data_IF_801065566502
#
_entry.id   IF_801065566502
#
_cell.length_a   1.000
_cell.length_b   1.000
_cell.length_c   1.000
_cell.angle_alpha   90.00
_cell.angle_beta   90.00
_cell.angle_gamma   90.00
#
_symmetry.space_group_name_H-M   'P 1'
#
loop_
_entity.id
_entity.type
_entity.pdbx_description
1 polymer ?
2 non-polymer ?
3 non-polymer ?
4 non-polymer ?
5 water ?
#
# COMPACT_ATOMS: atom_id res chain seq x y z
N UNK A 8 14.83 -10.69 20.81
CA UNK A 8 14.61 -9.26 20.88
C UNK A 8 14.75 -8.61 19.50
N UNK A 9 15.80 -7.79 19.34
CA UNK A 9 16.05 -7.13 18.06
C UNK A 9 16.74 -8.07 17.09
N UNK A 10 17.16 -9.23 17.58
CA UNK A 10 17.84 -10.22 16.75
C UNK A 10 16.85 -10.94 15.84
N UNK A 11 15.61 -11.09 16.31
CA UNK A 11 14.58 -11.76 15.55
C UNK A 11 14.15 -10.91 14.35
N UNK A 12 14.31 -9.59 14.48
CA UNK A 12 13.96 -8.68 13.40
C UNK A 12 15.00 -8.72 12.28
N UNK A 13 16.28 -8.73 12.66
CA UNK A 13 17.36 -8.80 11.68
C UNK A 13 17.34 -10.12 10.92
N UNK A 14 16.89 -11.18 11.60
CA UNK A 14 16.71 -12.47 10.94
C UNK A 14 15.57 -12.40 9.96
N UNK A 15 14.53 -11.64 10.32
CA UNK A 15 13.38 -11.45 9.46
C UNK A 15 13.75 -10.76 8.16
N UNK A 16 14.56 -9.71 8.27
CA UNK A 16 15.03 -8.98 7.10
C UNK A 16 15.87 -9.87 6.20
N UNK A 17 16.67 -10.75 6.80
CA UNK A 17 17.55 -11.64 6.04
C UNK A 17 16.74 -12.68 5.27
N UNK A 18 15.71 -13.23 5.91
CA UNK A 18 14.84 -14.21 5.27
C UNK A 18 14.11 -13.59 4.07
N UNK A 19 13.59 -12.38 4.27
CA UNK A 19 12.89 -11.68 3.19
C UNK A 19 13.81 -11.41 2.01
N UNK A 20 15.05 -11.02 2.29
CA UNK A 20 16.05 -10.84 1.25
C UNK A 20 16.40 -12.17 0.60
N UNK A 21 16.46 -13.21 1.43
CA UNK A 21 16.82 -14.54 0.95
C UNK A 21 15.83 -15.11 -0.05
N UNK A 22 14.54 -14.95 0.24
CA UNK A 22 13.48 -15.44 -0.64
C UNK A 22 13.55 -14.75 -2.01
N UNK A 23 13.80 -13.46 -2.00
CA UNK A 23 13.91 -12.68 -3.23
C UNK A 23 15.07 -13.16 -4.09
N UNK A 24 16.19 -13.47 -3.45
CA UNK A 24 17.37 -13.97 -4.17
C UNK A 24 17.11 -15.36 -4.76
N UNK A 25 16.41 -16.21 -3.99
CA UNK A 25 16.09 -17.55 -4.46
C UNK A 25 15.14 -17.52 -5.65
N UNK A 26 14.30 -16.49 -5.72
CA UNK A 26 13.32 -16.37 -6.79
C UNK A 26 13.81 -15.44 -7.90
N UNK A 27 15.07 -15.06 -7.85
CA UNK A 27 15.65 -14.15 -8.84
C UNK A 27 15.75 -14.79 -10.22
N UNK A 28 15.71 -13.95 -11.26
CA UNK A 28 15.84 -14.44 -12.63
C UNK A 28 17.32 -14.63 -12.97
N UNK A 29 18.18 -13.94 -12.23
CA UNK A 29 19.62 -14.09 -12.38
C UNK A 29 20.35 -13.53 -11.16
N UNK A 30 20.74 -14.41 -10.25
CA UNK A 30 21.41 -14.01 -9.02
C UNK A 30 22.78 -13.40 -9.30
N UNK A 31 23.40 -13.84 -10.40
CA UNK A 31 24.73 -13.37 -10.78
C UNK A 31 24.67 -11.99 -11.45
N UNK A 32 23.46 -11.54 -11.77
CA UNK A 32 23.27 -10.25 -12.44
C UNK A 32 22.84 -9.17 -11.46
N UNK A 33 22.61 -9.57 -10.20
CA UNK A 33 22.23 -8.63 -9.16
C UNK A 33 23.30 -7.58 -8.90
N UNK A 34 22.96 -6.32 -9.15
CA UNK A 34 23.85 -5.21 -8.87
C UNK A 34 23.88 -4.91 -7.37
N UNK A 35 25.03 -5.15 -6.74
CA UNK A 35 25.16 -4.99 -5.29
C UNK A 35 25.01 -3.55 -4.85
N UNK A 36 25.40 -2.61 -5.70
CA UNK A 36 25.22 -1.18 -5.40
C UNK A 36 23.74 -0.84 -5.37
N UNK A 37 23.02 -1.29 -6.37
CA UNK A 37 21.58 -1.04 -6.48
C UNK A 37 20.81 -1.60 -5.30
N UNK A 38 20.91 -2.91 -5.08
CA UNK A 38 20.13 -3.56 -4.02
C UNK A 38 20.69 -3.26 -2.63
N UNK A 39 21.97 -2.95 -2.55
CA UNK A 39 22.56 -2.59 -1.27
C UNK A 39 22.11 -1.21 -0.83
N UNK A 40 22.14 -0.27 -1.75
CA UNK A 40 21.72 1.09 -1.46
C UNK A 40 20.22 1.22 -1.25
N UNK A 41 19.46 0.44 -2.03
CA UNK A 41 18.00 0.47 -1.94
C UNK A 41 17.53 0.02 -0.56
N UNK A 42 18.16 -1.04 -0.04
CA UNK A 42 17.87 -1.52 1.30
C UNK A 42 18.37 -0.51 2.34
N UNK A 43 19.51 0.11 2.04
CA UNK A 43 20.11 1.08 2.95
C UNK A 43 19.22 2.31 3.11
N UNK A 44 18.66 2.77 2.00
CA UNK A 44 17.78 3.93 2.01
C UNK A 44 16.49 3.64 2.76
N UNK A 45 15.88 2.48 2.49
CA UNK A 45 14.65 2.08 3.16
C UNK A 45 14.86 1.91 4.67
N UNK A 46 16.01 1.34 5.03
CA UNK A 46 16.34 1.12 6.43
C UNK A 46 16.64 2.44 7.15
N UNK A 47 17.35 3.33 6.45
CA UNK A 47 17.72 4.61 7.03
C UNK A 47 16.52 5.56 7.10
N UNK A 48 15.67 5.51 6.08
CA UNK A 48 14.45 6.29 6.07
C UNK A 48 13.56 5.89 7.24
N UNK A 49 13.55 4.60 7.54
CA UNK A 49 12.82 4.09 8.68
C UNK A 49 13.42 4.58 9.98
N UNK A 50 14.75 4.50 10.08
CA UNK A 50 15.46 4.95 11.27
C UNK A 50 15.28 6.45 11.48
N UNK A 51 15.26 7.19 10.37
CA UNK A 51 15.13 8.63 10.42
C UNK A 51 13.81 9.06 11.06
N UNK A 52 12.69 8.62 10.48
CA UNK A 52 11.38 9.15 10.87
C UNK A 52 10.69 8.38 12.00
N UNK A 53 11.27 7.27 12.44
CA UNK A 53 10.66 6.47 13.48
C UNK A 53 11.51 6.41 14.75
N UNK A 54 12.78 6.77 14.63
CA UNK A 54 13.69 6.70 15.77
C UNK A 54 14.32 8.05 16.09
N UNK A 55 14.96 8.66 15.10
CA UNK A 55 15.62 9.95 15.26
C UNK A 55 14.60 11.04 15.59
N UNK A 56 14.85 11.81 16.67
CA UNK A 56 13.98 12.88 17.14
C UNK A 56 13.55 13.87 16.05
N UNK A 57 14.51 14.39 15.29
CA UNK A 57 14.22 15.35 14.23
C UNK A 57 13.33 14.74 13.15
N UNK A 58 13.59 13.48 12.84
CA UNK A 58 12.82 12.78 11.82
C UNK A 58 11.40 12.50 12.25
N UNK A 59 11.22 12.28 13.56
CA UNK A 59 9.90 12.04 14.12
C UNK A 59 9.06 13.32 14.10
N UNK A 60 9.74 14.46 14.19
CA UNK A 60 9.05 15.75 14.18
C UNK A 60 8.60 16.12 12.77
N UNK A 61 9.43 15.78 11.79
CA UNK A 61 9.08 16.00 10.39
C UNK A 61 7.94 15.09 9.96
N UNK A 62 7.91 13.90 10.53
CA UNK A 62 6.86 12.93 10.22
C UNK A 62 5.52 13.36 10.80
N UNK A 63 5.53 13.76 12.08
CA UNK A 63 4.31 14.21 12.75
C UNK A 63 3.87 15.56 12.18
N UNK A 64 4.81 16.32 11.64
CA UNK A 64 4.51 17.60 11.05
C UNK A 64 3.81 17.43 9.72
N UNK A 65 4.28 16.49 8.92
CA UNK A 65 3.68 16.19 7.62
C UNK A 65 2.34 15.50 7.81
N UNK A 66 2.26 14.64 8.83
CA UNK A 66 1.04 13.89 9.11
C UNK A 66 -0.08 14.80 9.62
N UNK A 67 0.26 15.77 10.46
CA UNK A 67 -0.71 16.73 10.95
C UNK A 67 -1.23 17.60 9.81
N UNK A 68 -0.35 17.92 8.88
CA UNK A 68 -0.73 18.67 7.68
C UNK A 68 -1.72 17.86 6.84
N UNK A 69 -1.42 16.57 6.67
CA UNK A 69 -2.31 15.67 5.96
C UNK A 69 -3.64 15.56 6.68
N UNK A 70 -3.58 15.50 8.01
CA UNK A 70 -4.78 15.41 8.83
C UNK A 70 -5.65 16.66 8.72
N UNK A 71 -5.00 17.80 8.47
CA UNK A 71 -5.72 19.05 8.29
C UNK A 71 -6.42 19.11 6.93
N UNK A 72 -5.77 18.56 5.90
CA UNK A 72 -6.33 18.54 4.56
C UNK A 72 -7.60 17.67 4.53
N UNK A 73 -7.56 16.57 5.28
CA UNK A 73 -8.70 15.67 5.38
C UNK A 73 -9.92 16.37 5.95
N UNK A 74 -9.72 17.12 7.03
CA UNK A 74 -10.79 17.85 7.67
C UNK A 74 -11.38 18.92 6.74
N UNK A 75 -10.49 19.58 5.99
CA UNK A 75 -10.92 20.55 5.00
C UNK A 75 -11.79 19.89 3.93
N UNK A 76 -11.34 18.75 3.44
CA UNK A 76 -12.08 18.00 2.44
C UNK A 76 -13.42 17.50 2.96
N UNK A 77 -13.50 17.31 4.27
CA UNK A 77 -14.73 16.81 4.90
C UNK A 77 -15.86 17.84 4.88
N UNK A 78 -15.54 19.08 4.56
CA UNK A 78 -16.56 20.11 4.42
C UNK A 78 -17.43 19.82 3.21
N UNK A 79 -16.82 19.19 2.20
CA UNK A 79 -17.53 18.81 0.99
C UNK A 79 -18.56 17.74 1.25
N UNK A 80 -18.16 16.68 1.95
CA UNK A 80 -19.06 15.56 2.21
C UNK A 80 -20.09 15.94 3.27
N UNK A 81 -19.72 16.86 4.16
CA UNK A 81 -20.65 17.34 5.18
C UNK A 81 -21.77 18.15 4.55
N UNK A 82 -21.46 18.87 3.49
CA UNK A 82 -22.48 19.63 2.76
C UNK A 82 -23.47 18.70 2.06
N UNK A 83 -22.97 17.58 1.55
CA UNK A 83 -23.76 16.70 0.71
C UNK A 83 -24.63 15.74 1.52
N UNK A 84 -24.13 15.30 2.67
CA UNK A 84 -24.84 14.31 3.46
C UNK A 84 -25.34 14.86 4.80
N UNK A 85 -25.02 16.12 5.07
CA UNK A 85 -25.57 16.84 6.21
C UNK A 85 -25.43 16.18 7.57
N UNK A 86 -26.58 15.89 8.19
CA UNK A 86 -26.61 15.32 9.53
C UNK A 86 -26.24 13.85 9.59
N UNK A 87 -26.19 13.19 8.44
CA UNK A 87 -25.83 11.78 8.38
C UNK A 87 -24.35 11.57 8.68
N UNK A 88 -23.58 12.67 8.68
CA UNK A 88 -22.17 12.60 9.03
C UNK A 88 -21.85 13.54 10.20
N UNK A 89 -22.87 13.86 10.99
CA UNK A 89 -22.70 14.72 12.15
C UNK A 89 -22.54 13.91 13.43
N UNK A 90 -22.35 14.61 14.55
CA UNK A 90 -22.16 13.96 15.83
C UNK A 90 -23.44 13.36 16.39
N UNK A 91 -24.57 13.80 15.86
CA UNK A 91 -25.88 13.32 16.30
C UNK A 91 -26.07 11.85 15.95
N UNK A 92 -25.33 11.39 14.95
CA UNK A 92 -25.42 10.00 14.49
C UNK A 92 -24.98 9.02 15.57
N UNK A 93 -24.05 9.46 16.42
CA UNK A 93 -23.54 8.62 17.50
C UNK A 93 -24.50 8.61 18.70
N UNK A 94 -25.26 9.69 18.85
CA UNK A 94 -26.23 9.77 19.94
C UNK A 94 -27.44 8.89 19.64
N UNK A 95 -27.62 8.53 18.38
CA UNK A 95 -28.79 7.76 17.96
C UNK A 95 -28.45 6.30 17.66
N UNK A 96 -27.40 6.07 16.87
CA UNK A 96 -27.04 4.72 16.46
C UNK A 96 -25.84 4.17 17.21
N UNK A 97 -25.23 5.02 18.04
CA UNK A 97 -24.06 4.61 18.79
C UNK A 97 -22.86 4.39 17.89
N UNK A 98 -22.32 3.18 17.92
CA UNK A 98 -21.19 2.81 17.09
C UNK A 98 -21.58 2.74 15.63
N UNK A 99 -22.84 2.40 15.37
CA UNK A 99 -23.35 2.28 14.03
C UNK A 99 -23.67 3.62 13.40
N UNK A 100 -23.41 4.70 14.13
CA UNK A 100 -23.64 6.04 13.64
C UNK A 100 -22.59 6.44 12.61
N UNK A 101 -21.46 5.74 12.64
CA UNK A 101 -20.39 5.97 11.68
C UNK A 101 -20.72 5.27 10.36
N UNK A 102 -21.26 6.01 9.40
CA UNK A 102 -21.62 5.44 8.11
C UNK A 102 -20.43 5.48 7.16
N UNK A 103 -19.85 4.31 6.92
CA UNK A 103 -18.65 4.19 6.10
C UNK A 103 -18.80 4.79 4.71
N UNK A 104 -19.98 4.60 4.11
CA UNK A 104 -20.23 5.05 2.75
C UNK A 104 -20.12 6.56 2.61
N UNK A 105 -20.40 7.28 3.70
CA UNK A 105 -20.42 8.74 3.66
C UNK A 105 -19.21 9.34 4.37
N UNK A 106 -18.57 8.55 5.22
CA UNK A 106 -17.42 9.04 5.99
C UNK A 106 -16.08 8.80 5.28
N UNK A 107 -15.94 7.66 4.62
CA UNK A 107 -14.65 7.27 4.05
C UNK A 107 -14.59 7.44 2.53
N UNK A 108 -15.59 6.90 1.83
CA UNK A 108 -15.61 6.93 0.37
C UNK A 108 -15.50 8.34 -0.28
N UNK A 109 -16.20 9.35 0.26
CA UNK A 109 -16.09 10.67 -0.38
C UNK A 109 -14.68 11.26 -0.33
N UNK A 110 -13.85 10.80 0.60
CA UNK A 110 -12.47 11.25 0.71
C UNK A 110 -11.68 10.93 -0.55
N UNK A 111 -12.03 9.81 -1.18
CA UNK A 111 -11.39 9.39 -2.43
C UNK A 111 -11.64 10.40 -3.53
N UNK A 112 -12.80 11.04 -3.49
CA UNK A 112 -13.17 12.04 -4.49
C UNK A 112 -12.39 13.33 -4.29
N UNK A 113 -12.33 13.79 -3.04
CA UNK A 113 -11.66 15.05 -2.73
C UNK A 113 -10.15 14.98 -2.98
N UNK A 114 -9.52 13.88 -2.59
CA UNK A 114 -8.08 13.76 -2.74
C UNK A 114 -7.68 13.52 -4.19
N UNK A 115 -8.55 12.90 -4.97
CA UNK A 115 -8.29 12.72 -6.39
C UNK A 115 -8.34 14.07 -7.09
N UNK A 116 -9.28 14.91 -6.66
CA UNK A 116 -9.41 16.25 -7.21
C UNK A 116 -8.21 17.12 -6.82
N UNK A 117 -7.78 16.98 -5.57
CA UNK A 117 -6.64 17.75 -5.06
C UNK A 117 -5.34 17.39 -5.78
N UNK A 118 -5.07 16.09 -5.91
CA UNK A 118 -3.86 15.62 -6.58
C UNK A 118 -3.85 16.06 -8.05
N UNK A 119 -5.03 16.02 -8.67
CA UNK A 119 -5.17 16.48 -10.04
C UNK A 119 -4.81 17.95 -10.16
N UNK A 120 -5.18 18.73 -9.14
CA UNK A 120 -4.85 20.15 -9.10
C UNK A 120 -3.34 20.35 -8.89
N UNK A 121 -2.77 19.55 -7.99
CA UNK A 121 -1.34 19.65 -7.68
C UNK A 121 -0.47 19.22 -8.85
N UNK A 122 -1.04 18.45 -9.77
CA UNK A 122 -0.35 18.06 -11.00
C UNK A 122 -0.36 19.21 -12.00
N UNK A 123 -1.51 19.87 -12.12
CA UNK A 123 -1.66 20.98 -13.05
C UNK A 123 -0.72 22.14 -12.70
N UNK A 124 -0.53 22.37 -11.41
CA UNK A 124 0.30 23.46 -10.94
C UNK A 124 1.79 23.14 -11.05
N UNK A 125 2.11 21.86 -11.18
CA UNK A 125 3.50 21.43 -11.31
C UNK A 125 4.14 21.10 -9.98
N UNK A 126 3.35 21.11 -8.91
CA UNK A 126 3.84 20.80 -7.58
C UNK A 126 4.24 19.33 -7.46
N UNK A 127 3.38 18.45 -7.98
CA UNK A 127 3.64 17.01 -7.93
C UNK A 127 4.90 16.64 -8.70
N UNK A 128 5.00 17.13 -9.94
CA UNK A 128 6.15 16.83 -10.78
C UNK A 128 7.44 17.31 -10.14
N UNK A 129 7.37 18.42 -9.41
CA UNK A 129 8.52 18.99 -8.74
C UNK A 129 9.06 18.04 -7.67
N UNK A 130 8.19 17.58 -6.77
CA UNK A 130 8.58 16.68 -5.69
C UNK A 130 9.09 15.34 -6.23
N UNK A 131 8.37 14.79 -7.21
CA UNK A 131 8.74 13.53 -7.84
C UNK A 131 10.12 13.60 -8.49
N UNK A 132 10.37 14.70 -9.18
CA UNK A 132 11.65 14.90 -9.88
C UNK A 132 12.82 14.91 -8.90
N UNK A 133 12.59 15.47 -7.72
CA UNK A 133 13.62 15.52 -6.69
C UNK A 133 13.86 14.14 -6.07
N UNK A 134 12.79 13.49 -5.64
CA UNK A 134 12.88 12.17 -5.04
C UNK A 134 13.35 11.12 -6.04
N UNK A 135 12.73 11.11 -7.21
CA UNK A 135 13.08 10.16 -8.26
C UNK A 135 14.50 10.34 -8.76
N UNK A 136 14.99 11.57 -8.73
CA UNK A 136 16.34 11.88 -9.17
C UNK A 136 17.38 11.42 -8.16
N UNK A 137 17.06 11.55 -6.88
CA UNK A 137 17.94 11.13 -5.82
C UNK A 137 18.11 9.62 -5.78
N UNK A 138 17.06 8.91 -6.17
CA UNK A 138 17.07 7.46 -6.19
C UNK A 138 17.98 6.91 -7.29
N UNK A 139 17.88 7.48 -8.49
CA UNK A 139 18.64 6.96 -9.62
C UNK A 139 20.14 7.28 -9.50
N UNK A 140 20.47 8.38 -8.84
CA UNK A 140 21.85 8.78 -8.67
C UNK A 140 22.54 7.99 -7.57
N UNK A 141 21.73 7.35 -6.73
CA UNK A 141 22.26 6.59 -5.61
C UNK A 141 22.19 5.08 -5.85
N UNK A 142 21.25 4.66 -6.69
CA UNK A 142 21.04 3.23 -6.92
C UNK A 142 21.51 2.80 -8.30
N UNK A 143 21.64 3.76 -9.21
CA UNK A 143 22.07 3.46 -10.57
C UNK A 143 20.92 2.96 -11.43
N UNK A 144 19.71 3.02 -10.88
CA UNK A 144 18.51 2.67 -11.63
C UNK A 144 18.25 3.72 -12.70
N UNK A 145 17.49 3.35 -13.73
CA UNK A 145 17.23 4.27 -14.84
C UNK A 145 16.31 5.41 -14.43
N UNK A 146 16.27 6.44 -15.27
CA UNK A 146 15.49 7.65 -15.01
C UNK A 146 13.99 7.39 -14.87
N UNK A 147 13.43 6.67 -15.85
CA UNK A 147 11.99 6.46 -15.91
C UNK A 147 11.47 5.60 -14.76
N UNK A 148 12.18 4.52 -14.43
CA UNK A 148 11.72 3.60 -13.39
C UNK A 148 11.87 4.23 -12.00
N UNK A 149 12.75 5.21 -11.88
CA UNK A 149 12.97 5.89 -10.61
C UNK A 149 11.90 6.95 -10.35
N UNK A 150 11.49 7.63 -11.41
CA UNK A 150 10.44 8.64 -11.30
C UNK A 150 9.11 7.99 -10.97
N UNK A 151 8.86 6.83 -11.58
CA UNK A 151 7.65 6.07 -11.32
C UNK A 151 7.62 5.56 -9.88
N UNK A 152 8.80 5.23 -9.36
CA UNK A 152 8.93 4.78 -7.98
C UNK A 152 8.58 5.91 -7.01
N UNK A 153 9.09 7.11 -7.31
CA UNK A 153 8.83 8.27 -6.48
C UNK A 153 7.37 8.72 -6.60
N UNK A 154 6.82 8.61 -7.81
CA UNK A 154 5.44 9.00 -8.05
C UNK A 154 4.48 8.11 -7.27
N UNK A 155 4.86 6.85 -7.09
CA UNK A 155 4.01 5.87 -6.41
C UNK A 155 3.82 6.13 -4.93
N UNK A 156 4.62 7.05 -4.38
CA UNK A 156 4.49 7.45 -2.99
C UNK A 156 3.17 8.22 -2.80
N UNK A 157 2.77 8.95 -3.83
CA UNK A 157 1.61 9.84 -3.72
C UNK A 157 0.40 9.34 -4.50
N UNK A 158 0.62 8.70 -5.64
CA UNK A 158 -0.48 8.24 -6.47
C UNK A 158 -0.50 6.72 -6.65
N UNK A 159 -1.52 6.23 -7.34
CA UNK A 159 -1.74 4.80 -7.48
C UNK A 159 -0.91 4.13 -8.56
N UNK A 160 -1.01 2.81 -8.63
CA UNK A 160 -0.18 2.00 -9.51
C UNK A 160 -0.43 2.25 -10.99
N UNK A 161 -1.61 2.76 -11.33
CA UNK A 161 -1.94 3.01 -12.73
C UNK A 161 -1.67 4.46 -13.12
N UNK A 162 -1.59 5.34 -12.12
CA UNK A 162 -1.38 6.76 -12.36
C UNK A 162 0.10 7.12 -12.35
N UNK A 163 0.88 6.40 -11.54
CA UNK A 163 2.31 6.67 -11.40
C UNK A 163 3.12 6.58 -12.71
N UNK A 164 2.89 5.53 -13.55
CA UNK A 164 3.70 5.47 -14.76
C UNK A 164 3.39 6.55 -15.80
N UNK A 165 2.36 7.35 -15.55
CA UNK A 165 1.95 8.38 -16.50
C UNK A 165 2.99 9.49 -16.63
N UNK A 166 3.83 9.65 -15.61
CA UNK A 166 4.87 10.67 -15.64
C UNK A 166 6.04 10.26 -16.55
N UNK A 167 6.02 9.01 -17.00
CA UNK A 167 7.05 8.51 -17.90
C UNK A 167 6.45 7.65 -19.00
N UNK A 168 5.22 7.96 -19.41
CA UNK A 168 4.51 7.12 -20.38
C UNK A 168 5.15 7.01 -21.77
N UNK A 169 5.87 8.04 -22.26
CA UNK A 169 6.42 7.76 -23.60
C UNK A 169 7.65 6.85 -23.56
N UNK A 170 8.13 6.52 -22.36
CA UNK A 170 9.32 5.67 -22.23
C UNK A 170 8.94 4.25 -21.83
N UNK A 171 7.66 4.03 -21.57
CA UNK A 171 7.16 2.72 -21.15
C UNK A 171 7.14 1.65 -22.26
N UNK A 172 6.69 2.01 -23.49
CA UNK A 172 6.63 0.94 -24.50
C UNK A 172 8.00 0.35 -24.87
N UNK A 173 9.08 1.07 -24.58
CA UNK A 173 10.41 0.63 -25.01
C UNK A 173 11.35 0.37 -23.84
N UNK A 174 10.83 0.40 -22.61
CA UNK A 174 11.69 0.11 -21.46
C UNK A 174 11.92 -1.38 -21.34
N UNK A 175 13.03 -1.76 -20.72
CA UNK A 175 13.44 -3.14 -20.60
C UNK A 175 12.51 -3.93 -19.68
N UNK A 176 12.61 -5.25 -19.74
CA UNK A 176 11.79 -6.13 -18.91
C UNK A 176 12.01 -5.84 -17.43
N UNK A 177 13.25 -5.55 -17.06
CA UNK A 177 13.59 -5.20 -15.69
C UNK A 177 12.98 -3.85 -15.29
N UNK A 178 13.00 -2.91 -16.22
CA UNK A 178 12.39 -1.60 -16.00
C UNK A 178 10.88 -1.72 -15.81
N UNK A 179 10.25 -2.45 -16.72
CA UNK A 179 8.81 -2.66 -16.66
C UNK A 179 8.41 -3.39 -15.38
N UNK A 180 9.20 -4.38 -14.99
CA UNK A 180 8.95 -5.14 -13.76
C UNK A 180 9.06 -4.25 -12.53
N UNK A 181 10.01 -3.33 -12.55
CA UNK A 181 10.19 -2.41 -11.43
C UNK A 181 9.01 -1.45 -11.33
N UNK A 182 8.54 -0.99 -12.49
CA UNK A 182 7.38 -0.10 -12.55
C UNK A 182 6.16 -0.80 -11.96
N UNK A 183 6.00 -2.08 -12.28
CA UNK A 183 4.93 -2.89 -11.70
C UNK A 183 5.11 -3.00 -10.19
N UNK A 184 6.34 -3.22 -9.75
CA UNK A 184 6.66 -3.38 -8.33
C UNK A 184 6.50 -2.08 -7.57
N UNK A 185 6.74 -0.95 -8.24
CA UNK A 185 6.59 0.34 -7.62
C UNK A 185 5.16 0.59 -7.18
N UNK A 186 4.21 0.07 -7.96
CA UNK A 186 2.80 0.26 -7.67
C UNK A 186 2.26 -0.74 -6.66
N UNK A 187 2.76 -1.98 -6.74
CA UNK A 187 2.30 -3.04 -5.85
C UNK A 187 2.83 -2.86 -4.43
N UNK A 188 4.02 -2.29 -4.31
CA UNK A 188 4.63 -2.07 -3.01
C UNK A 188 4.01 -0.88 -2.30
N UNK A 189 3.37 0.00 -3.05
CA UNK A 189 2.82 1.23 -2.50
C UNK A 189 1.30 1.28 -2.55
N UNK A 190 0.74 2.38 -2.04
CA UNK A 190 -0.69 2.65 -2.16
C UNK A 190 -0.89 3.95 -2.95
N UNK A 191 -1.90 4.71 -2.58
CA UNK A 191 -2.14 6.02 -3.20
C UNK A 191 -2.57 7.03 -2.14
N UNK A 192 -2.38 8.31 -2.44
CA UNK A 192 -2.75 9.37 -1.52
C UNK A 192 -4.23 9.38 -1.19
N UNK A 193 -5.04 8.97 -2.16
CA UNK A 193 -6.48 8.94 -2.00
C UNK A 193 -6.96 7.96 -0.94
N UNK A 194 -6.46 6.73 -0.97
CA UNK A 194 -6.85 5.72 0.00
C UNK A 194 -6.14 5.88 1.33
N UNK A 195 -4.98 6.53 1.30
CA UNK A 195 -4.24 6.81 2.53
C UNK A 195 -5.12 7.55 3.51
N UNK A 196 -5.78 8.59 3.01
CA UNK A 196 -6.70 9.38 3.83
C UNK A 196 -7.95 8.59 4.16
N UNK A 197 -8.25 7.57 3.34
CA UNK A 197 -9.38 6.70 3.58
C UNK A 197 -9.10 5.79 4.75
N UNK A 198 -7.93 5.17 4.74
CA UNK A 198 -7.51 4.29 5.83
C UNK A 198 -7.31 5.10 7.11
N UNK A 199 -6.82 6.32 6.97
CA UNK A 199 -6.65 7.23 8.09
C UNK A 199 -8.01 7.56 8.73
N UNK A 200 -9.02 7.71 7.88
CA UNK A 200 -10.37 8.01 8.35
C UNK A 200 -11.01 6.80 9.01
N UNK A 201 -10.38 5.65 8.86
CA UNK A 201 -10.87 4.41 9.46
C UNK A 201 -10.20 4.12 10.80
N UNK A 202 -9.23 4.95 11.16
CA UNK A 202 -8.56 4.82 12.44
C UNK A 202 -7.09 4.45 12.36
N UNK A 203 -6.62 4.15 11.15
CA UNK A 203 -5.21 3.82 10.96
C UNK A 203 -4.35 5.07 11.14
N UNK A 204 -3.31 4.94 11.95
CA UNK A 204 -2.43 6.06 12.26
C UNK A 204 -1.75 6.61 11.01
N UNK A 205 -1.95 7.91 10.75
CA UNK A 205 -1.44 8.56 9.56
C UNK A 205 0.08 8.48 9.46
N UNK A 206 0.75 8.58 10.61
CA UNK A 206 2.20 8.50 10.68
C UNK A 206 2.72 7.21 10.04
N UNK A 207 2.03 6.10 10.29
CA UNK A 207 2.41 4.81 9.73
C UNK A 207 2.15 4.75 8.24
N UNK A 208 1.05 5.36 7.80
CA UNK A 208 0.66 5.36 6.39
C UNK A 208 1.61 6.19 5.54
N UNK A 209 1.98 7.36 6.04
CA UNK A 209 2.91 8.24 5.34
C UNK A 209 4.30 7.60 5.27
N UNK A 210 4.72 7.01 6.38
CA UNK A 210 6.01 6.35 6.46
C UNK A 210 6.12 5.20 5.47
N UNK A 211 5.13 4.32 5.48
CA UNK A 211 5.11 3.16 4.60
C UNK A 211 5.02 3.55 3.14
N UNK A 212 4.42 4.71 2.88
CA UNK A 212 4.30 5.23 1.51
C UNK A 212 5.66 5.65 0.98
N UNK A 213 6.44 6.33 1.80
CA UNK A 213 7.76 6.79 1.40
C UNK A 213 8.77 5.64 1.35
N UNK A 214 8.64 4.69 2.25
CA UNK A 214 9.54 3.54 2.30
C UNK A 214 9.26 2.56 1.16
N UNK A 215 8.14 2.79 0.47
CA UNK A 215 7.74 1.93 -0.64
C UNK A 215 8.61 2.18 -1.87
N UNK A 216 9.07 3.42 -2.04
CA UNK A 216 9.87 3.78 -3.21
C UNK A 216 11.22 3.03 -3.24
N UNK A 217 12.00 3.09 -2.15
CA UNK A 217 13.24 2.30 -2.24
C UNK A 217 12.97 0.81 -2.07
N UNK A 218 11.93 0.47 -1.31
CA UNK A 218 11.59 -0.92 -1.07
C UNK A 218 11.11 -1.62 -2.32
N UNK A 219 10.34 -0.91 -3.14
CA UNK A 219 9.86 -1.45 -4.39
C UNK A 219 10.99 -1.72 -5.36
N UNK A 220 11.94 -0.80 -5.43
CA UNK A 220 13.10 -0.95 -6.31
C UNK A 220 14.01 -2.08 -5.82
N UNK A 221 14.13 -2.18 -4.49
CA UNK A 221 14.97 -3.19 -3.86
C UNK A 221 14.63 -4.61 -4.30
N UNK A 222 13.36 -4.99 -4.14
CA UNK A 222 12.95 -6.34 -4.45
C UNK A 222 12.69 -6.54 -5.93
N UNK A 223 12.56 -5.44 -6.66
CA UNK A 223 12.44 -5.52 -8.11
C UNK A 223 13.77 -5.88 -8.74
N UNK A 224 14.84 -5.29 -8.21
CA UNK A 224 16.18 -5.50 -8.75
C UNK A 224 16.83 -6.77 -8.20
N UNK A 225 16.30 -7.27 -7.09
CA UNK A 225 16.73 -8.55 -6.55
C UNK A 225 16.14 -9.69 -7.37
N UNK A 226 14.82 -9.65 -7.54
CA UNK A 226 14.10 -10.73 -8.24
C UNK A 226 14.20 -10.61 -9.75
N UNK A 227 14.48 -9.40 -10.23
CA UNK A 227 14.61 -9.17 -11.67
C UNK A 227 15.68 -8.11 -11.97
N UNK A 228 16.95 -8.52 -11.92
CA UNK A 228 18.06 -7.62 -12.20
C UNK A 228 18.08 -7.17 -13.66
N UNK A 229 18.63 -5.99 -13.93
CA UNK A 229 18.73 -5.50 -15.29
C UNK A 229 19.78 -6.29 -16.07
N UNK A 230 19.34 -6.99 -17.11
CA UNK A 230 20.25 -7.72 -17.98
C UNK A 230 20.32 -7.08 -19.36
N UNK A 231 19.55 -6.00 -19.54
CA UNK A 231 19.57 -5.27 -20.80
C UNK A 231 20.15 -3.87 -20.61
N UNK A 232 20.04 -3.05 -21.65
CA UNK A 232 20.51 -1.67 -21.58
C UNK A 232 19.36 -0.69 -21.76
N UNK A 233 19.00 0.05 -20.70
CA UNK A 233 17.94 1.05 -20.73
C UNK A 233 18.31 2.24 -21.61
N UNK A 234 17.32 3.06 -21.96
CA UNK A 234 17.55 4.25 -22.77
C UNK A 234 17.61 5.51 -21.92
N UNK A 235 17.91 6.64 -22.57
CA UNK A 235 18.00 7.94 -21.90
C UNK A 235 18.99 7.91 -20.74
N UNK A 247 -3.68 17.13 -20.65
CA UNK A 247 -3.63 18.24 -19.69
C UNK A 247 -4.86 19.14 -19.83
N UNK A 248 -5.58 19.33 -18.70
CA UNK A 248 -6.79 20.18 -18.67
C UNK A 248 -6.49 21.63 -19.04
N UNK A 249 -7.49 22.33 -19.54
CA UNK A 249 -7.31 23.71 -20.00
C UNK A 249 -7.00 24.67 -18.85
N UNK A 250 -7.52 24.37 -17.66
CA UNK A 250 -7.30 25.21 -16.49
C UNK A 250 -7.35 24.42 -15.20
N UNK A 251 -7.08 25.10 -14.08
CA UNK A 251 -6.97 24.45 -12.78
C UNK A 251 -8.33 23.98 -12.27
N UNK A 252 -9.40 24.59 -12.78
CA UNK A 252 -10.76 24.21 -12.38
C UNK A 252 -11.19 22.95 -13.11
N UNK A 253 -10.76 22.82 -14.37
CA UNK A 253 -11.00 21.61 -15.15
C UNK A 253 -10.24 20.43 -14.55
N UNK A 254 -9.04 20.70 -14.08
CA UNK A 254 -8.21 19.69 -13.43
C UNK A 254 -8.93 19.10 -12.22
N UNK A 255 -9.47 19.98 -11.39
CA UNK A 255 -10.20 19.57 -10.19
C UNK A 255 -11.43 18.74 -10.56
N UNK A 256 -12.13 19.17 -11.61
CA UNK A 256 -13.33 18.49 -12.07
C UNK A 256 -13.02 17.08 -12.57
N UNK A 257 -11.96 16.96 -13.36
CA UNK A 257 -11.54 15.67 -13.88
C UNK A 257 -11.09 14.73 -12.77
N UNK A 258 -10.42 15.28 -11.77
CA UNK A 258 -9.96 14.51 -10.64
C UNK A 258 -11.13 14.01 -9.80
N UNK A 259 -12.12 14.87 -9.61
CA UNK A 259 -13.33 14.52 -8.87
C UNK A 259 -14.07 13.38 -9.58
N UNK A 260 -14.16 13.48 -10.89
CA UNK A 260 -14.83 12.48 -11.70
C UNK A 260 -14.15 11.12 -11.58
N UNK A 261 -12.82 11.13 -11.64
CA UNK A 261 -12.04 9.90 -11.50
C UNK A 261 -12.21 9.29 -10.12
N UNK A 262 -12.20 10.14 -9.09
CA UNK A 262 -12.36 9.69 -7.71
C UNK A 262 -13.74 9.12 -7.46
N UNK A 263 -14.75 9.71 -8.09
CA UNK A 263 -16.12 9.21 -8.01
C UNK A 263 -16.22 7.77 -8.50
N UNK A 264 -15.76 7.54 -9.73
CA UNK A 264 -15.78 6.21 -10.32
C UNK A 264 -15.05 5.22 -9.44
N UNK A 265 -13.95 5.69 -8.86
CA UNK A 265 -13.13 4.88 -7.99
C UNK A 265 -13.81 4.63 -6.65
N UNK A 266 -14.51 5.63 -6.14
CA UNK A 266 -15.25 5.50 -4.88
C UNK A 266 -16.37 4.48 -5.03
N UNK A 267 -17.02 4.50 -6.19
CA UNK A 267 -18.09 3.55 -6.47
C UNK A 267 -17.57 2.12 -6.58
N UNK A 268 -16.43 1.97 -7.24
CA UNK A 268 -15.81 0.65 -7.40
C UNK A 268 -15.40 0.04 -6.07
N UNK A 269 -14.78 0.84 -5.21
CA UNK A 269 -14.36 0.36 -3.90
C UNK A 269 -15.57 -0.02 -3.04
N UNK A 270 -16.59 0.82 -3.06
CA UNK A 270 -17.81 0.57 -2.33
C UNK A 270 -18.51 -0.72 -2.74
N UNK A 271 -18.58 -0.96 -4.05
CA UNK A 271 -19.20 -2.18 -4.54
C UNK A 271 -18.36 -3.40 -4.19
N UNK A 272 -17.04 -3.24 -4.24
CA UNK A 272 -16.13 -4.33 -3.92
C UNK A 272 -16.26 -4.73 -2.45
N UNK A 273 -16.39 -3.75 -1.57
CA UNK A 273 -16.48 -4.02 -0.14
C UNK A 273 -17.80 -4.71 0.22
N UNK A 274 -18.90 -4.25 -0.39
CA UNK A 274 -20.19 -4.90 -0.20
C UNK A 274 -20.14 -6.36 -0.63
N UNK A 275 -19.52 -6.59 -1.80
CA UNK A 275 -19.45 -7.94 -2.35
C UNK A 275 -18.47 -8.84 -1.60
N UNK A 276 -17.25 -8.37 -1.38
CA UNK A 276 -16.22 -9.20 -0.76
C UNK A 276 -16.56 -9.58 0.67
N UNK A 277 -16.99 -8.59 1.46
CA UNK A 277 -17.39 -8.84 2.84
C UNK A 277 -18.60 -9.78 2.88
N UNK A 278 -19.52 -9.58 1.95
CA UNK A 278 -20.67 -10.46 1.83
C UNK A 278 -20.25 -11.87 1.46
N UNK A 279 -19.30 -11.98 0.55
CA UNK A 279 -18.77 -13.28 0.12
C UNK A 279 -18.03 -13.98 1.25
N UNK A 280 -17.30 -13.21 2.05
CA UNK A 280 -16.59 -13.76 3.20
C UNK A 280 -17.58 -14.30 4.23
N UNK A 281 -18.69 -13.61 4.40
CA UNK A 281 -19.75 -14.06 5.30
C UNK A 281 -20.37 -15.36 4.81
N UNK A 282 -20.47 -15.50 3.50
CA UNK A 282 -20.99 -16.73 2.90
C UNK A 282 -19.99 -17.87 3.07
N UNK A 283 -18.72 -17.57 2.85
CA UNK A 283 -17.64 -18.55 2.99
C UNK A 283 -17.58 -19.10 4.42
N UNK A 284 -17.67 -18.21 5.40
CA UNK A 284 -17.65 -18.61 6.80
C UNK A 284 -18.83 -19.52 7.16
N UNK A 285 -19.99 -19.23 6.57
CA UNK A 285 -21.16 -20.06 6.78
C UNK A 285 -20.92 -21.46 6.26
N UNK A 286 -20.33 -21.56 5.08
CA UNK A 286 -20.01 -22.85 4.48
C UNK A 286 -18.89 -23.53 5.27
N UNK A 287 -17.89 -22.76 5.66
CA UNK A 287 -16.75 -23.29 6.42
C UNK A 287 -17.18 -23.84 7.78
N UNK A 288 -18.27 -23.30 8.32
CA UNK A 288 -18.81 -23.78 9.58
C UNK A 288 -19.43 -25.15 9.42
N UNK A 289 -20.09 -25.36 8.27
CA UNK A 289 -20.73 -26.63 7.97
C UNK A 289 -19.72 -27.69 7.55
N UNK A 290 -18.77 -27.29 6.71
CA UNK A 290 -17.71 -28.19 6.27
C UNK A 290 -16.80 -28.56 7.44
N UNK A 291 -16.41 -27.56 8.22
CA UNK A 291 -15.56 -27.76 9.37
C UNK A 291 -16.21 -28.64 10.42
N UNK A 292 -17.53 -28.57 10.50
CA UNK A 292 -18.30 -29.38 11.44
C UNK A 292 -18.16 -30.88 11.18
N UNK A 293 -17.90 -31.23 9.91
CA UNK A 293 -17.70 -32.61 9.53
C UNK A 293 -16.42 -33.18 10.12
N UNK A 294 -15.51 -32.28 10.49
CA UNK A 294 -14.23 -32.66 11.10
C UNK A 294 -14.13 -32.17 12.53
N UNK A 295 -15.28 -31.98 13.17
CA UNK A 295 -15.33 -31.56 14.57
C UNK A 295 -14.90 -30.13 14.82
N UNK A 296 -14.99 -29.30 13.78
CA UNK A 296 -14.61 -27.89 13.92
C UNK A 296 -15.70 -26.98 13.36
N UNK A 297 -16.86 -26.92 14.01
CA UNK A 297 -17.98 -26.12 13.51
C UNK A 297 -17.69 -24.61 13.56
N UNK A 298 -16.71 -24.22 14.38
CA UNK A 298 -16.37 -22.81 14.53
C UNK A 298 -15.38 -22.35 13.46
N UNK A 299 -15.10 -23.22 12.50
CA UNK A 299 -14.13 -22.92 11.44
C UNK A 299 -14.56 -21.74 10.59
N UNK A 300 -13.67 -20.77 10.47
CA UNK A 300 -13.92 -19.58 9.66
C UNK A 300 -12.72 -19.25 8.77
N UNK A 301 -12.90 -18.27 7.89
CA UNK A 301 -11.83 -17.85 6.99
C UNK A 301 -10.70 -17.19 7.76
N UNK A 302 -11.05 -16.48 8.83
CA UNK A 302 -10.06 -15.79 9.65
C UNK A 302 -9.13 -16.78 10.34
N UNK A 303 -9.68 -17.92 10.75
CA UNK A 303 -8.89 -18.96 11.39
C UNK A 303 -7.88 -19.57 10.43
N UNK A 304 -8.34 -19.89 9.23
CA UNK A 304 -7.47 -20.44 8.19
C UNK A 304 -6.33 -19.49 7.84
N UNK A 305 -6.68 -18.23 7.60
CA UNK A 305 -5.68 -17.23 7.23
C UNK A 305 -4.72 -16.93 8.37
N UNK A 306 -5.26 -16.85 9.58
CA UNK A 306 -4.45 -16.58 10.75
C UNK A 306 -3.48 -17.71 11.05
N UNK A 307 -3.96 -18.94 10.94
CA UNK A 307 -3.14 -20.13 11.20
C UNK A 307 -2.05 -20.31 10.15
N UNK A 308 -2.31 -19.82 8.95
CA UNK A 308 -1.39 -20.03 7.83
C UNK A 308 -0.37 -18.89 7.69
N UNK A 309 -0.71 -17.73 8.25
CA UNK A 309 0.18 -16.57 8.13
C UNK A 309 0.84 -16.21 9.46
N UNK A 310 0.54 -16.98 10.49
CA UNK A 310 1.15 -16.78 11.81
C UNK A 310 2.67 -16.89 11.80
N UNK A 311 3.24 -17.90 11.11
CA UNK A 311 4.71 -17.91 11.05
C UNK A 311 5.30 -16.70 10.34
N UNK A 312 4.60 -16.22 9.32
CA UNK A 312 5.04 -15.04 8.57
C UNK A 312 4.96 -13.79 9.44
N UNK A 313 3.91 -13.70 10.25
CA UNK A 313 3.73 -12.57 11.15
C UNK A 313 4.75 -12.62 12.28
N UNK A 314 5.04 -13.83 12.75
CA UNK A 314 6.02 -14.03 13.80
C UNK A 314 7.43 -13.68 13.32
N UNK A 315 7.65 -13.87 12.02
CA UNK A 315 8.96 -13.65 11.42
C UNK A 315 9.28 -12.17 11.27
N UNK A 316 8.25 -11.34 11.13
CA UNK A 316 8.46 -9.91 10.91
C UNK A 316 8.42 -9.10 12.20
N UNK A 317 8.30 -9.78 13.33
CA UNK A 317 8.44 -9.12 14.62
C UNK A 317 7.22 -9.12 15.52
N UNK A 318 6.18 -9.86 15.13
CA UNK A 318 4.98 -9.94 15.96
C UNK A 318 5.15 -11.00 17.04
N UNK A 319 4.90 -10.62 18.31
CA UNK A 319 4.97 -11.52 19.46
C UNK A 319 4.20 -12.82 19.23
N UNK A 320 4.69 -13.91 19.82
CA UNK A 320 4.13 -15.24 19.64
C UNK A 320 2.63 -15.29 19.96
N UNK A 321 2.22 -14.58 21.00
CA UNK A 321 0.83 -14.62 21.45
C UNK A 321 -0.07 -13.67 20.65
N UNK A 322 0.48 -13.05 19.61
CA UNK A 322 -0.29 -12.13 18.79
C UNK A 322 -0.10 -12.41 17.29
N UNK A 323 0.68 -13.44 16.98
CA UNK A 323 1.02 -13.77 15.60
C UNK A 323 -0.19 -14.27 14.80
N UNK A 324 -1.06 -15.02 15.46
CA UNK A 324 -2.22 -15.60 14.80
C UNK A 324 -3.23 -14.53 14.39
N UNK A 325 -3.52 -13.61 15.29
CA UNK A 325 -4.43 -12.51 15.00
C UNK A 325 -3.85 -11.61 13.91
N UNK A 326 -2.54 -11.38 13.96
CA UNK A 326 -1.86 -10.57 12.97
C UNK A 326 -1.86 -11.26 11.60
N UNK A 327 -1.83 -12.60 11.62
CA UNK A 327 -1.85 -13.37 10.40
C UNK A 327 -3.18 -13.29 9.66
N UNK A 328 -4.25 -13.05 10.40
CA UNK A 328 -5.58 -12.94 9.81
C UNK A 328 -5.66 -11.76 8.86
N UNK A 329 -5.08 -10.63 9.27
CA UNK A 329 -5.16 -9.40 8.51
C UNK A 329 -4.17 -9.40 7.34
N UNK A 330 -2.95 -9.89 7.59
CA UNK A 330 -1.93 -9.96 6.56
C UNK A 330 -2.33 -10.94 5.46
N UNK A 331 -2.94 -12.05 5.87
CA UNK A 331 -3.41 -13.05 4.92
C UNK A 331 -4.56 -12.53 4.08
N UNK A 332 -5.48 -11.83 4.72
CA UNK A 332 -6.66 -11.30 4.04
C UNK A 332 -6.27 -10.23 3.03
N UNK A 333 -5.21 -9.48 3.35
CA UNK A 333 -4.68 -8.47 2.45
C UNK A 333 -4.10 -9.11 1.19
N UNK A 334 -3.49 -10.28 1.37
CA UNK A 334 -2.82 -10.96 0.26
C UNK A 334 -3.81 -11.70 -0.64
N UNK A 335 -4.78 -12.38 -0.03
CA UNK A 335 -5.73 -13.20 -0.78
C UNK A 335 -6.89 -12.38 -1.33
N UNK A 336 -6.94 -11.10 -0.99
CA UNK A 336 -7.98 -10.21 -1.47
C UNK A 336 -7.41 -8.84 -1.84
N UNK A 337 -7.52 -7.89 -0.92
CA UNK A 337 -6.85 -6.60 -1.05
C UNK A 337 -6.68 -5.93 0.31
N UNK A 338 -5.91 -4.86 0.35
CA UNK A 338 -5.55 -4.21 1.60
C UNK A 338 -6.72 -3.43 2.20
N UNK A 339 -7.69 -3.07 1.38
CA UNK A 339 -8.84 -2.30 1.84
C UNK A 339 -9.76 -3.17 2.69
N UNK A 340 -9.94 -4.43 2.25
CA UNK A 340 -10.74 -5.39 3.01
C UNK A 340 -10.03 -5.75 4.31
N UNK A 341 -8.70 -5.82 4.25
CA UNK A 341 -7.90 -6.11 5.43
C UNK A 341 -8.04 -5.03 6.48
N UNK A 342 -7.83 -3.78 6.07
CA UNK A 342 -7.95 -2.63 6.96
C UNK A 342 -9.35 -2.52 7.58
N UNK A 343 -10.36 -2.97 6.85
CA UNK A 343 -11.73 -2.89 7.34
C UNK A 343 -11.95 -3.82 8.52
N UNK A 344 -11.23 -4.95 8.53
CA UNK A 344 -11.36 -5.92 9.61
C UNK A 344 -10.36 -5.63 10.73
N UNK A 345 -9.38 -4.78 10.44
CA UNK A 345 -8.33 -4.45 11.40
C UNK A 345 -8.64 -3.16 12.16
N UNK A 346 -9.45 -2.30 11.57
CA UNK A 346 -9.81 -1.02 12.18
C UNK A 346 -10.49 -1.15 13.55
N UNK A 347 -11.39 -2.13 13.75
CA UNK A 347 -11.95 -2.28 15.11
C UNK A 347 -10.91 -2.62 16.18
N UNK A 348 -9.76 -3.13 15.77
CA UNK A 348 -8.70 -3.46 16.72
C UNK A 348 -7.89 -2.23 17.11
N UNK A 349 -8.23 -1.09 16.50
CA UNK A 349 -7.54 0.17 16.80
C UNK A 349 -8.40 1.05 17.72
N UNK A 350 -9.55 0.54 18.11
CA UNK A 350 -10.46 1.28 18.98
C UNK A 350 -10.49 0.68 20.39
N UNK A 351 -11.21 1.34 21.29
CA UNK A 351 -11.31 0.87 22.67
C UNK A 351 -12.22 -0.36 22.76
N UNK A 352 -13.06 -0.55 21.74
CA UNK A 352 -13.97 -1.68 21.71
C UNK A 352 -13.37 -2.85 20.92
N UNK A 353 -12.05 -2.98 21.00
CA UNK A 353 -11.34 -4.04 20.29
C UNK A 353 -11.54 -5.39 20.97
N UNK A 354 -11.83 -6.44 20.17
CA UNK A 354 -12.03 -7.79 20.71
C UNK A 354 -10.75 -8.34 21.33
N UNK A 355 -9.60 -7.98 20.77
CA UNK A 355 -8.31 -8.37 21.32
C UNK A 355 -7.37 -7.18 21.39
N UNK A 356 -6.97 -6.81 22.60
CA UNK A 356 -6.05 -5.69 22.79
C UNK A 356 -4.64 -6.09 22.34
N UNK A 357 -4.15 -5.42 21.30
CA UNK A 357 -2.84 -5.70 20.75
C UNK A 357 -1.80 -4.69 21.24
N UNK A 358 -0.55 -5.12 21.28
CA UNK A 358 0.54 -4.23 21.66
C UNK A 358 0.72 -3.14 20.60
N UNK A 359 1.27 -2.01 21.01
CA UNK A 359 1.43 -0.87 20.12
C UNK A 359 2.37 -1.17 18.96
N UNK A 360 3.33 -2.06 19.21
CA UNK A 360 4.28 -2.46 18.17
C UNK A 360 3.59 -3.36 17.15
N UNK A 361 2.72 -4.24 17.63
CA UNK A 361 1.98 -5.15 16.76
C UNK A 361 0.99 -4.38 15.88
N UNK A 362 0.40 -3.33 16.44
CA UNK A 362 -0.49 -2.45 15.68
C UNK A 362 0.28 -1.75 14.56
N UNK A 363 1.54 -1.42 14.82
CA UNK A 363 2.37 -0.75 13.84
C UNK A 363 2.80 -1.70 12.73
N UNK A 364 3.16 -2.93 13.10
CA UNK A 364 3.62 -3.92 12.13
C UNK A 364 2.52 -4.27 11.13
N UNK A 365 1.30 -4.47 11.63
CA UNK A 365 0.17 -4.79 10.77
C UNK A 365 -0.14 -3.63 9.81
N UNK A 366 -0.06 -2.40 10.33
CA UNK A 366 -0.32 -1.21 9.53
C UNK A 366 0.65 -1.08 8.36
N UNK A 367 1.91 -1.42 8.61
CA UNK A 367 2.95 -1.34 7.58
C UNK A 367 2.85 -2.51 6.60
N UNK A 368 2.52 -3.69 7.11
CA UNK A 368 2.46 -4.89 6.29
C UNK A 368 1.24 -4.89 5.37
N UNK A 369 0.22 -4.13 5.77
CA UNK A 369 -1.01 -4.03 4.98
C UNK A 369 -0.93 -2.87 3.99
N UNK A 370 -0.02 -1.94 4.23
CA UNK A 370 0.05 -0.72 3.44
C UNK A 370 0.68 -0.95 2.06
N UNK A 371 -0.10 -1.54 1.16
CA UNK A 371 0.36 -1.80 -0.20
C UNK A 371 -0.74 -2.40 -1.06
N UNK A 372 -0.64 -2.18 -2.37
CA UNK A 372 -1.60 -2.71 -3.33
C UNK A 372 -1.21 -4.11 -3.79
N UNK A 373 -0.24 -4.71 -3.12
CA UNK A 373 0.28 -6.02 -3.51
C UNK A 373 -0.74 -7.13 -3.29
N UNK A 374 -1.51 -7.42 -4.34
CA UNK A 374 -2.40 -8.58 -4.35
C UNK A 374 -2.59 -9.08 -5.77
N UNK A 375 -3.14 -10.29 -5.92
CA UNK A 375 -3.27 -10.91 -7.23
C UNK A 375 -4.22 -10.15 -8.14
N UNK A 376 -5.24 -9.52 -7.57
CA UNK A 376 -6.22 -8.80 -8.37
C UNK A 376 -5.64 -7.53 -8.98
N UNK A 377 -4.54 -7.05 -8.41
CA UNK A 377 -3.90 -5.84 -8.92
C UNK A 377 -3.20 -6.10 -10.25
N UNK A 378 -2.98 -7.36 -10.60
CA UNK A 378 -2.37 -7.71 -11.87
C UNK A 378 -3.29 -7.34 -13.03
N UNK A 379 -4.58 -7.65 -12.89
CA UNK A 379 -5.57 -7.31 -13.90
C UNK A 379 -5.69 -5.81 -14.06
N UNK A 380 -5.56 -5.10 -12.94
CA UNK A 380 -5.60 -3.64 -12.96
C UNK A 380 -4.35 -3.09 -13.64
N UNK A 381 -3.21 -3.73 -13.41
CA UNK A 381 -1.97 -3.34 -14.08
C UNK A 381 -2.06 -3.60 -15.59
N UNK A 382 -2.70 -4.70 -15.96
CA UNK A 382 -2.90 -5.04 -17.37
C UNK A 382 -3.69 -3.97 -18.11
N UNK A 383 -4.68 -3.40 -17.43
CA UNK A 383 -5.52 -2.38 -18.04
C UNK A 383 -4.85 -1.02 -18.08
N UNK A 384 -4.48 -0.52 -16.91
CA UNK A 384 -3.88 0.80 -16.78
C UNK A 384 -2.53 0.91 -17.46
N UNK A 385 -1.56 0.16 -16.95
CA UNK A 385 -0.21 0.18 -17.47
C UNK A 385 -0.14 -0.37 -18.90
N UNK A 386 -1.03 -1.31 -19.21
CA UNK A 386 -1.07 -1.92 -20.52
C UNK A 386 -1.57 -0.99 -21.61
N UNK A 387 -2.39 -0.01 -21.23
CA UNK A 387 -2.91 0.96 -22.20
C UNK A 387 -1.79 1.88 -22.68
N UNK A 388 -0.76 2.02 -21.86
CA UNK A 388 0.40 2.85 -22.19
C UNK A 388 1.33 2.12 -23.14
N UNK A 389 1.23 0.79 -23.15
CA UNK A 389 2.07 -0.05 -24.00
C UNK A 389 1.35 -1.35 -24.32
N UNK A 390 0.42 -1.31 -25.29
CA UNK A 390 -0.43 -2.46 -25.64
C UNK A 390 0.35 -3.69 -26.10
N UNK A 391 1.53 -3.48 -26.68
CA UNK A 391 2.34 -4.59 -27.15
C UNK A 391 3.17 -5.21 -26.02
N UNK A 392 2.95 -4.73 -24.81
CA UNK A 392 3.70 -5.20 -23.65
C UNK A 392 2.81 -5.88 -22.60
N UNK A 393 1.54 -6.08 -22.95
CA UNK A 393 0.61 -6.75 -22.04
C UNK A 393 1.01 -8.19 -21.79
N UNK A 394 1.71 -8.79 -22.75
CA UNK A 394 2.21 -10.14 -22.59
C UNK A 394 3.23 -10.21 -21.47
N UNK A 395 4.17 -9.28 -21.48
CA UNK A 395 5.21 -9.23 -20.46
C UNK A 395 4.65 -8.95 -19.08
N UNK A 396 3.61 -8.11 -19.02
CA UNK A 396 3.00 -7.74 -17.74
C UNK A 396 2.34 -8.95 -17.09
N UNK A 397 1.57 -9.70 -17.88
CA UNK A 397 0.90 -10.89 -17.37
C UNK A 397 1.89 -11.97 -16.98
N UNK A 398 3.03 -12.01 -17.67
CA UNK A 398 4.07 -12.99 -17.39
C UNK A 398 4.75 -12.71 -16.06
N UNK A 399 4.99 -11.44 -15.78
CA UNK A 399 5.71 -11.03 -14.58
C UNK A 399 4.78 -10.67 -13.42
N UNK A 400 3.48 -10.80 -13.66
CA UNK A 400 2.47 -10.43 -12.69
C UNK A 400 2.65 -11.03 -11.30
N UNK A 401 2.64 -12.35 -11.21
CA UNK A 401 2.75 -13.04 -9.92
C UNK A 401 4.06 -12.72 -9.19
N UNK A 402 5.17 -12.72 -9.93
CA UNK A 402 6.47 -12.38 -9.35
C UNK A 402 6.47 -10.95 -8.81
N UNK A 403 5.79 -10.05 -9.51
CA UNK A 403 5.73 -8.65 -9.12
C UNK A 403 4.92 -8.49 -7.83
N UNK A 404 3.86 -9.29 -7.70
CA UNK A 404 3.04 -9.28 -6.48
C UNK A 404 3.86 -9.76 -5.29
N UNK A 405 4.63 -10.83 -5.50
CA UNK A 405 5.52 -11.34 -4.46
C UNK A 405 6.55 -10.29 -4.05
N UNK A 406 7.15 -9.65 -5.04
CA UNK A 406 8.14 -8.59 -4.79
C UNK A 406 7.51 -7.44 -3.99
N UNK A 407 6.32 -7.02 -4.39
CA UNK A 407 5.61 -5.96 -3.69
C UNK A 407 5.21 -6.38 -2.28
N UNK A 408 4.86 -7.66 -2.13
CA UNK A 408 4.55 -8.22 -0.82
C UNK A 408 5.77 -8.17 0.10
N UNK A 409 6.92 -8.58 -0.43
CA UNK A 409 8.16 -8.60 0.35
C UNK A 409 8.57 -7.20 0.79
N UNK A 410 8.24 -6.21 -0.03
CA UNK A 410 8.55 -4.82 0.29
C UNK A 410 7.73 -4.33 1.48
N UNK A 411 6.44 -4.69 1.49
CA UNK A 411 5.56 -4.33 2.60
C UNK A 411 5.99 -5.02 3.89
N UNK A 412 6.35 -6.30 3.76
CA UNK A 412 6.81 -7.09 4.91
C UNK A 412 8.12 -6.53 5.45
N UNK A 413 9.03 -6.14 4.55
CA UNK A 413 10.30 -5.56 4.95
C UNK A 413 10.10 -4.25 5.68
N UNK A 414 9.21 -3.41 5.16
CA UNK A 414 8.91 -2.12 5.78
C UNK A 414 8.32 -2.33 7.18
N UNK A 415 7.56 -3.41 7.34
CA UNK A 415 6.94 -3.72 8.62
C UNK A 415 7.99 -4.20 9.61
N UNK A 416 8.93 -5.01 9.14
CA UNK A 416 10.01 -5.52 9.98
C UNK A 416 10.89 -4.39 10.48
N UNK A 417 11.22 -3.47 9.57
CA UNK A 417 12.01 -2.30 9.91
C UNK A 417 11.29 -1.42 10.92
N UNK A 418 10.00 -1.21 10.69
CA UNK A 418 9.18 -0.37 11.58
C UNK A 418 9.11 -0.97 12.98
N UNK A 419 8.98 -2.29 13.05
CA UNK A 419 8.92 -2.99 14.31
C UNK A 419 10.26 -3.01 15.02
N UNK A 420 11.32 -2.90 14.24
CA UNK A 420 12.68 -2.90 14.78
C UNK A 420 12.95 -1.65 15.60
N UNK A 421 12.64 -0.50 15.03
CA UNK A 421 12.89 0.78 15.71
C UNK A 421 11.77 1.16 16.66
N UNK A 422 10.83 0.23 16.86
CA UNK A 422 9.74 0.44 17.80
C UNK A 422 9.71 -0.65 18.87
X LIG B 1 -6.83 2.53 -5.61
X LIG B 1 -6.63 4.78 -5.38
X LIG B 1 -6.75 6.20 -4.85
X LIG B 1 -5.46 -3.21 -3.82
X LIG B 1 -6.05 -2.03 -4.36
X LIG B 1 -7.56 -2.08 -4.37
X LIG B 1 -8.22 -1.56 -3.11
X LIG B 1 -7.63 -0.40 -2.49
X LIG B 1 -7.99 -1.32 -5.54
X LIG B 1 -6.87 -1.08 -6.39
X LIG B 1 -5.70 -1.89 -5.83
X LIG B 1 -5.60 -3.18 -6.42
X LIG B 1 -6.59 0.36 -6.50
X LIG B 1 -5.84 0.88 -7.55
X LIG B 1 -5.59 2.20 -7.63
X LIG B 1 -6.06 3.04 -6.69
X LIG B 1 -7.18 3.62 -4.80
X LIG B 1 -5.97 4.40 -6.53
X LIG B 1 -7.07 1.22 -5.53
X LIG B 1 -5.40 0.12 -8.44
X LIG C 1 1.49 3.94 -5.53
X LIG D 1 -5.26 -18.73 -10.55
X LIG D 1 -4.31 -18.52 -11.67
X LIG D 1 -3.90 -17.16 -11.81
X LIG D 1 -3.47 -16.53 -10.53
X LIG D 1 -4.39 -16.84 -9.38
X LIG D 1 -4.72 -18.19 -9.26
X LIG D 1 -2.76 -17.10 -12.72
X LIG D 1 -5.64 -18.33 -8.23
X LIG D 1 -5.32 -17.83 -6.92
X LIG D 1 -6.46 -17.39 -6.05
X LIG D 1 -6.32 -17.57 -4.54
X LIG D 1 -7.57 -17.99 -3.76
X LIG D 1 -7.84 -17.37 -2.40
X LIG D 1 -9.31 -17.14 -2.00
X LIG D 1 -9.64 -16.93 -0.55
X LIG D 1 -10.89 -16.09 -0.20
X LIG D 1 -10.69 -14.64 0.08
X LIG D 1 -11.89 -13.73 -0.03
X LIG D 1 -5.53 -20.12 -10.45
X LIG D 1 -4.94 -19.00 -12.89
X LIG D 1 -3.29 -15.08 -10.67
X LIG D 1 -4.07 -14.41 -11.59
X LIG D 1 -2.63 -17.56 -15.02
X LIG D 1 -1.14 -17.64 -15.03
X LIG D 1 -0.48 -16.39 -15.01
X LIG D 1 -1.06 -15.45 -14.00
X LIG D 1 -2.53 -15.34 -14.14
X LIG D 1 -3.12 -16.59 -13.99
X LIG D 1 0.92 -16.61 -14.70
X LIG D 1 -3.14 -18.82 -14.71
X LIG D 1 -0.73 -18.35 -16.23
X LIG D 1 -0.43 -14.12 -14.14
X LIG D 1 -1.24 -13.03 -14.17
#
# INVERSE_FOLDING_TARGET
>A
GPAVPRMSLFMSCCGMAVLLGIAVLLSSNRKAINLRTVGGAFAIQFSLGAFILYVPWGQELLRGFSDAVSNVINYGNDGTSFLFGGLVSGKMFEVFGGGGFIFAFRVLPTLIFFSALISVLYYLGVMQWVIRILGGGLQKALGTSRAESMSAAANIFVGQTEAPLVVRPFVPKMTQSELFAVMCGGLASIAGGVLAGYASMGVKIEYLVAASFMAAPGGLLFAKLMMPETEKPQDNEDITLDGGDDKPANVIDAAAGGASAGLQLALNVGAMLIAFIGLIALINGMLGGIGGWFGMPELKLEMLLGWLFAPLAFLIGVPWNEATVAGEFIGLKTVANEFVAYSQFAPYLTEAAPVVLSEKTKAIISFALCGFANLSSIAILLGGLGSLAPKRRGDIARMGVKAVIAGTLSNLMAATIAGFFLSF
>B hetero
1 P0C C14 C16 C17 O01 C02 C03 C04 O05 O06 C07 C08 O09 N10 C11 N12 C13 C15 N18 C19 O20
>C hetero
1 NA NA
>D hetero
1 DMU C1 C2 C3 C4 O5 C6 O7 O16 C18 C19 C22 C25 C28 C31 C34 C37 C40 C43 O49 O55 C57 O61 C5 C7 C8 C9 O1 C10 O2 O3 O4 C11 O6
#
